data_IF_459128040399
#
_entry.id   IF_459128040399
#
_cell.length_a   1.000
_cell.length_b   1.000
_cell.length_c   1.000
_cell.angle_alpha   90.00
_cell.angle_beta   90.00
_cell.angle_gamma   90.00
#
_symmetry.space_group_name_H-M   'P 1'
#
loop_
_entity.id
_entity.type
_entity.pdbx_description
1 polymer ?
#
# COMPACT_ATOMS: atom_id res chain seq x y z
N UNK A 1 49.67 56.33 -37.28
CA UNK A 1 48.42 55.15 -38.00
C UNK A 1 49.33 54.16 -37.75
N UNK A 2 50.65 53.67 -37.13
CA UNK A 2 51.29 52.43 -36.24
C UNK A 2 51.02 52.25 -35.38
N UNK A 3 50.80 52.57 -34.28
CA UNK A 3 50.50 52.45 -32.42
C UNK A 3 48.80 52.44 -32.41
N UNK A 4 48.04 52.50 -33.52
CA UNK A 4 46.76 51.92 -33.34
C UNK A 4 46.49 50.13 -33.76
N UNK A 5 47.22 49.78 -34.40
CA UNK A 5 47.17 48.40 -35.07
C UNK A 5 48.08 47.56 -33.75
N UNK A 6 48.65 47.99 -33.28
CA UNK A 6 49.52 47.40 -32.11
C UNK A 6 49.10 47.23 -31.11
N UNK A 7 48.03 47.83 -30.61
CA UNK A 7 47.07 47.66 -29.14
C UNK A 7 46.12 46.56 -29.84
N UNK A 8 45.66 46.88 -30.91
CA UNK A 8 44.61 45.77 -30.88
C UNK A 8 44.48 44.10 -31.13
N UNK A 9 45.93 44.15 -31.97
CA UNK A 9 46.33 43.23 -31.73
C UNK A 9 47.21 42.23 -30.49
N UNK A 10 47.30 42.97 -29.60
CA UNK A 10 47.82 42.62 -27.95
C UNK A 10 46.31 42.48 -27.03
N UNK A 11 45.54 43.41 -27.90
CA UNK A 11 44.25 43.13 -26.64
C UNK A 11 43.39 42.46 -27.63
N UNK A 12 43.77 41.06 -28.97
CA UNK A 12 42.91 40.35 -29.49
C UNK A 12 43.94 38.71 -28.71
N UNK A 13 44.87 39.38 -28.43
CA UNK A 13 46.18 37.87 -27.90
C UNK A 13 45.63 37.34 -26.33
N UNK A 14 44.87 38.70 -25.44
CA UNK A 14 44.48 38.17 -24.20
C UNK A 14 43.53 37.59 -23.93
N UNK A 15 42.32 38.18 -24.88
CA UNK A 15 40.91 37.39 -24.97
C UNK A 15 40.98 36.06 -25.38
N UNK A 16 42.04 35.30 -26.07
CA UNK A 16 41.90 34.05 -26.65
C UNK A 16 42.07 32.91 -25.75
N UNK A 17 42.46 33.34 -24.26
CA UNK A 17 43.53 32.49 -23.19
C UNK A 17 42.73 32.08 -22.11
N UNK A 18 41.28 32.45 -21.86
CA UNK A 18 40.27 31.81 -20.58
C UNK A 18 39.46 30.69 -21.30
N UNK A 19 40.35 29.86 -22.06
CA UNK A 19 39.74 27.71 -21.88
C UNK A 19 39.13 28.39 -20.47
N UNK A 20 37.97 27.99 -19.90
CA UNK A 20 37.88 27.93 -18.76
C UNK A 20 37.83 26.41 -19.15
N UNK A 21 39.00 25.36 -18.36
CA UNK A 21 39.03 23.71 -18.19
C UNK A 21 37.56 23.36 -17.31
N UNK A 22 36.70 22.82 -18.00
CA UNK A 22 35.40 22.45 -17.24
C UNK A 22 35.89 21.36 -16.74
N UNK A 23 35.81 20.62 -15.90
CA UNK A 23 36.76 19.85 -14.64
C UNK A 23 35.40 18.76 -15.30
N UNK A 24 35.98 17.89 -16.04
CA UNK A 24 35.17 16.63 -16.15
C UNK A 24 33.93 16.33 -14.99
N UNK A 25 33.25 15.96 -15.01
CA UNK A 25 31.90 15.80 -13.98
C UNK A 25 33.10 14.83 -13.45
N UNK A 26 33.00 14.53 -11.60
CA UNK A 26 33.54 13.25 -11.21
C UNK A 26 33.05 12.14 -11.53
N UNK A 27 33.99 10.92 -11.79
CA UNK A 27 33.24 9.37 -12.09
C UNK A 27 32.80 9.24 -10.78
N UNK A 28 31.17 9.17 -10.62
CA UNK A 28 30.37 8.19 -10.09
C UNK A 28 30.58 7.05 -9.55
N UNK A 29 31.21 6.95 -7.82
CA UNK A 29 31.56 5.45 -7.31
C UNK A 29 30.22 5.09 -7.54
N UNK A 30 30.33 3.55 -7.88
CA UNK A 30 28.74 3.12 -8.22
C UNK A 30 28.29 2.08 -7.32
N UNK A 31 27.43 2.26 -6.79
CA UNK A 31 26.84 1.64 -5.35
C UNK A 31 26.48 0.32 -5.86
N UNK A 32 27.78 -0.42 -5.69
CA UNK A 32 27.33 -2.43 -5.94
C UNK A 32 26.58 -3.16 -4.39
N UNK A 33 27.18 -2.30 -3.50
CA UNK A 33 26.44 -3.12 -2.45
C UNK A 33 25.57 -2.37 -1.06
N UNK A 34 24.63 -3.27 -1.70
CA UNK A 34 23.53 -2.69 -1.26
C UNK A 34 23.65 -3.28 0.28
N UNK A 35 23.07 -2.87 1.37
CA UNK A 35 23.14 -3.07 2.83
C UNK A 35 22.12 -3.53 3.48
N UNK A 36 20.66 -3.51 2.80
CA UNK A 36 19.21 -4.06 3.03
C UNK A 36 19.33 -5.24 2.98
N UNK A 37 19.48 -6.26 4.22
CA UNK A 37 19.39 -7.35 4.44
C UNK A 37 17.56 -7.76 4.48
N UNK A 38 16.91 -7.98 3.92
CA UNK A 38 15.61 -8.49 3.91
C UNK A 38 14.10 -7.84 3.85
N UNK A 39 13.36 -7.77 3.75
CA UNK A 39 12.12 -6.54 3.68
C UNK A 39 12.53 -5.91 4.74
N UNK A 40 12.25 -4.44 4.63
CA UNK A 40 12.38 -3.14 5.54
C UNK A 40 11.21 -2.86 6.50
N UNK A 41 10.14 -3.93 6.15
CA UNK A 41 8.95 -3.40 6.50
C UNK A 41 8.51 -4.60 7.46
N UNK A 42 8.25 -4.66 8.87
CA UNK A 42 8.27 -5.39 9.96
C UNK A 42 7.17 -6.02 9.74
N UNK A 43 7.15 -7.44 10.37
CA UNK A 43 5.53 -8.30 10.14
C UNK A 43 4.47 -7.06 10.79
N UNK A 44 3.19 -7.68 10.24
CA UNK A 44 2.22 -6.93 11.12
C UNK A 44 2.08 -7.22 12.60
N UNK A 45 2.38 -6.21 13.44
CA UNK A 45 1.26 -6.34 15.04
C UNK A 45 -0.13 -7.36 15.24
N UNK A 46 -0.87 -7.52 14.00
CA UNK A 46 -2.34 -8.43 14.33
C UNK A 46 -2.43 -9.21 13.10
N UNK A 47 -3.22 -9.98 13.45
CA UNK A 47 -3.05 -11.59 12.00
C UNK A 47 -4.54 -11.57 12.23
N UNK A 48 -5.22 -12.33 11.35
CA UNK A 48 -6.49 -11.93 11.08
C UNK A 48 -6.97 -13.63 11.16
N UNK A 49 -7.64 -14.20 12.14
CA UNK A 49 -7.94 -15.53 12.25
C UNK A 49 -9.70 -15.89 12.31
N UNK A 50 -9.76 -17.02 11.82
CA UNK A 50 -11.23 -17.77 11.65
C UNK A 50 -12.10 -17.97 12.96
N UNK A 51 -12.89 -17.30 13.69
CA UNK A 51 -13.06 -17.28 14.49
C UNK A 51 -13.99 -18.35 14.52
N UNK A 52 -15.31 -18.53 13.33
CA UNK A 52 -15.97 -19.84 12.85
C UNK A 52 -15.56 -20.49 11.57
N UNK A 53 -14.84 -21.99 12.17
CA UNK A 53 -14.26 -22.10 11.26
C UNK A 53 -15.22 -23.08 9.85
N UNK A 54 -16.17 -23.81 10.53
CA UNK A 54 -17.21 -24.53 10.23
C UNK A 54 -18.27 -24.07 9.56
N UNK A 55 -18.39 -22.46 9.65
CA UNK A 55 -19.46 -21.71 9.23
C UNK A 55 -19.05 -21.29 7.67
N UNK A 56 -19.66 -21.04 6.98
CA UNK A 56 -19.17 -19.92 5.22
C UNK A 56 -20.66 -19.50 5.34
N UNK A 57 -20.95 -18.02 5.09
CA UNK A 57 -21.92 -17.52 4.61
C UNK A 57 -21.68 -16.86 3.04
N UNK A 58 -22.69 -16.28 2.07
CA UNK A 58 -22.63 -15.83 0.90
C UNK A 58 -22.99 -14.49 1.40
N UNK A 59 -22.11 -13.43 0.38
CA UNK A 59 -22.37 -11.96 0.78
C UNK A 59 -22.73 -11.92 2.18
N UNK A 60 -22.24 -11.78 3.08
CA UNK A 60 -22.51 -11.70 4.53
C UNK A 60 -22.26 -9.94 4.14
N UNK A 61 -24.01 -9.11 5.11
CA UNK A 61 -23.57 -7.50 5.24
C UNK A 61 -23.50 -7.23 6.79
N UNK A 62 -24.31 -7.94 7.59
CA UNK A 62 -24.51 -7.25 8.73
C UNK A 62 -24.04 -8.54 9.88
N UNK A 63 -23.22 -8.60 10.95
CA UNK A 63 -23.26 -9.66 12.22
C UNK A 63 -23.49 -8.83 13.70
N UNK A 64 -24.43 -9.45 14.17
CA UNK A 64 -24.52 -8.91 15.12
C UNK A 64 -25.17 -9.15 17.04
N UNK A 65 -24.22 -9.23 17.62
CA UNK A 65 -24.86 -10.06 19.38
C UNK A 65 -26.07 -9.87 19.63
N UNK A 66 -26.79 -11.07 19.92
CA UNK A 66 -27.91 -11.42 20.40
C UNK A 66 -27.92 -10.46 21.57
N UNK A 67 -28.66 -9.79 22.12
CA UNK A 67 -28.45 -9.01 23.74
C UNK A 67 -27.55 -10.00 24.83
N UNK A 68 -28.73 -11.03 24.97
CA UNK A 68 -27.63 -12.12 25.82
C UNK A 68 -26.40 -12.35 25.26
N UNK A 69 -25.71 -12.05 24.23
CA UNK A 69 -24.09 -12.81 23.44
C UNK A 69 -24.03 -14.15 23.76
N UNK A 70 -24.89 -15.07 23.52
CA UNK A 70 -25.25 -16.10 23.47
C UNK A 70 -24.96 -16.54 21.84
N UNK A 71 -25.55 -15.95 21.25
CA UNK A 71 -25.74 -16.05 19.49
C UNK A 71 -25.38 -14.79 19.03
N UNK A 72 -25.19 -15.01 17.61
CA UNK A 72 -25.28 -13.96 16.74
C UNK A 72 -26.11 -14.53 15.95
N UNK A 73 -26.20 -12.76 15.27
CA UNK A 73 -27.75 -13.21 13.95
C UNK A 73 -26.98 -12.24 12.80
N UNK A 74 -26.96 -13.12 11.45
CA UNK A 74 -26.34 -12.75 10.56
C UNK A 74 -27.11 -12.33 9.55
N UNK A 75 -26.83 -11.31 8.48
CA UNK A 75 -28.02 -10.79 7.52
C UNK A 75 -26.99 -10.93 6.25
N UNK A 76 -27.20 -12.16 5.35
CA UNK A 76 -26.59 -11.87 4.01
C UNK A 76 -27.50 -10.80 2.97
N UNK A 77 -27.08 -10.24 1.85
CA UNK A 77 -27.44 -9.42 0.72
C UNK A 77 -28.58 -10.02 0.18
N UNK A 78 -28.61 -11.58 -0.22
CA UNK A 78 -29.65 -11.95 -0.76
C UNK A 78 -31.38 -12.12 0.03
N UNK A 79 -30.83 -11.42 1.41
CA UNK A 79 -32.03 -11.86 2.15
C UNK A 79 -32.15 -12.66 3.17
N UNK A 80 -31.43 -13.58 2.89
CA UNK A 80 -31.08 -15.16 4.34
C UNK A 80 -30.90 -14.14 5.82
N UNK A 81 -31.10 -14.54 6.24
CA UNK A 81 -31.02 -14.13 8.15
C UNK A 81 -30.84 -15.01 8.96
N UNK A 82 -29.87 -15.97 8.98
CA UNK A 82 -29.14 -16.78 10.17
C UNK A 82 -28.75 -16.31 11.59
N UNK A 83 -29.25 -17.41 12.43
CA UNK A 83 -28.66 -17.18 14.08
C UNK A 83 -28.25 -18.52 14.15
N UNK A 84 -26.50 -18.15 14.33
CA UNK A 84 -25.79 -19.13 15.29
C UNK A 84 -24.98 -19.28 16.60
N UNK A 85 -24.39 -19.93 17.15
CA UNK A 85 -24.52 -20.38 18.97
C UNK A 85 -22.78 -18.76 18.74
N UNK A 86 -22.77 -18.49 19.46
CA UNK A 86 -21.34 -17.68 19.76
C UNK A 86 -20.18 -18.61 20.08
N UNK A 87 -19.53 -19.82 19.49
CA UNK A 87 -19.49 -20.79 20.13
C UNK A 87 -18.35 -21.10 18.65
N UNK A 88 -17.01 -21.16 18.20
CA UNK A 88 -15.89 -21.51 17.39
C UNK A 88 -16.43 -22.86 16.91
N UNK A 89 -16.55 -23.95 17.93
CA UNK A 89 -16.88 -25.16 17.38
C UNK A 89 -18.52 -25.14 16.79
N UNK A 90 -19.85 -24.03 16.58
CA UNK A 90 -20.72 -24.18 15.70
C UNK A 90 -20.83 -24.54 14.50
N UNK A 91 -21.09 -25.67 13.70
CA UNK A 91 -20.95 -26.42 12.38
C UNK A 91 -22.33 -26.04 11.79
N UNK A 92 -23.11 -25.44 12.58
CA UNK A 92 -24.19 -25.04 11.31
C UNK A 92 -24.71 -23.29 12.05
N UNK A 93 -24.98 -22.69 11.16
CA UNK A 93 -26.02 -21.55 11.70
C UNK A 93 -27.70 -21.72 11.02
N UNK A 94 -28.80 -21.52 11.98
CA UNK A 94 -29.85 -21.51 11.30
C UNK A 94 -30.27 -20.70 10.99
N UNK A 95 -31.45 -21.02 9.76
CA UNK A 95 -32.19 -19.88 9.12
C UNK A 95 -33.16 -19.59 10.12
N UNK A 96 -32.97 -18.03 10.41
CA UNK A 96 -34.22 -17.17 11.25
C UNK A 96 -35.38 -16.53 10.65
N UNK A 97 -35.21 -16.43 9.55
CA UNK A 97 -35.70 -15.14 8.59
C UNK A 97 -35.44 -15.29 6.97
N UNK A 98 -36.32 -15.88 6.49
CA UNK A 98 -35.84 -15.53 4.71
C UNK A 98 -37.01 -14.45 4.25
N UNK A 99 -35.97 -13.24 4.17
CA UNK A 99 -36.69 -12.15 3.72
C UNK A 99 -37.73 -11.51 2.76
N UNK A 100 -37.17 -12.67 1.81
CA UNK A 100 -37.59 -13.33 0.31
C UNK A 100 -39.28 -13.43 0.12
N UNK A 101 -39.78 -14.52 1.79
CA UNK A 101 -41.17 -14.28 1.60
C UNK A 101 -41.70 -13.63 2.61
N UNK A 102 -41.12 -12.87 3.44
CA UNK A 102 -41.65 -11.51 4.19
C UNK A 102 -42.25 -10.33 3.47
N UNK A 103 -41.53 -10.07 2.21
CA UNK A 103 -41.34 -8.96 1.42
C UNK A 103 -42.11 -9.16 0.11
N UNK A 104 -43.54 -8.71 0.12
CA UNK A 104 -44.61 -9.21 -1.03
C UNK A 104 -44.47 -7.87 -2.33
#
# INVERSE_FOLDING_TARGET
>A
MKRMTLTCAVLLLTLASTSGAQEAPAERTPWTASKILGSPEPPPALRSERVFPKLTFKAPVQLIPFPDRRRYVLVEEHGGIYSFRNDPACEKADLLIDMRKEIR
#
